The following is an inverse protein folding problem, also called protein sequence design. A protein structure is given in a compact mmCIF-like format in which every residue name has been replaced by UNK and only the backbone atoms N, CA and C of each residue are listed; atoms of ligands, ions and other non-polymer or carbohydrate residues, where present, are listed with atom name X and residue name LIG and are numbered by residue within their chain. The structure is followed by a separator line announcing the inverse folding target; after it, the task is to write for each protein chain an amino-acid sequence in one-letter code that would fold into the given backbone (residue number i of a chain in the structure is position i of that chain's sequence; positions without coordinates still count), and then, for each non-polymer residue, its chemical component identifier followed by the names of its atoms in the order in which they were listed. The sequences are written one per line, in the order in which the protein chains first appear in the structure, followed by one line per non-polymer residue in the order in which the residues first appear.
data_IF_898477240046
#
_entry.id   IF_898477240046
#
_cell.length_a   1.000
_cell.length_b   1.000
_cell.length_c   1.000
_cell.angle_alpha   90.00
_cell.angle_beta   90.00
_cell.angle_gamma   90.00
#
_symmetry.space_group_name_H-M   'P 1'
#
loop_
_entity.id
_entity.type
_entity.pdbx_description
1 polymer ?
#
# COMPACT_ATOMS: atom_id res chain seq x y z
N UNK A 1 -33.75 -10.75 -35.33
CA UNK A 1 -32.61 -11.95 -36.32
C UNK A 1 -32.25 -12.43 -34.94
N UNK A 2 -31.98 -13.42 -34.75
CA UNK A 2 -31.45 -14.51 -33.87
C UNK A 2 -29.73 -14.59 -34.38
N UNK A 3 -28.48 -14.33 -33.55
CA UNK A 3 -27.46 -15.16 -33.75
C UNK A 3 -26.91 -15.69 -32.39
N UNK A 4 -27.25 -17.50 -32.45
CA UNK A 4 -26.93 -17.66 -31.56
C UNK A 4 -25.69 -18.44 -32.64
N UNK A 5 -24.07 -18.44 -30.89
CA UNK A 5 -22.99 -18.50 -31.44
C UNK A 5 -22.88 -19.63 -30.39
N UNK A 6 -22.78 -20.89 -30.34
CA UNK A 6 -22.17 -21.80 -29.70
C UNK A 6 -20.48 -21.46 -29.98
N UNK A 7 -20.02 -21.93 -29.08
CA UNK A 7 -18.10 -21.95 -29.08
C UNK A 7 -18.35 -23.21 -27.53
N UNK A 8 -17.66 -24.71 -28.04
CA UNK A 8 -17.54 -25.99 -27.27
C UNK A 8 -15.58 -26.02 -27.53
N UNK A 9 -14.96 -26.13 -26.64
CA UNK A 9 -13.94 -26.47 -26.46
C UNK A 9 -13.04 -26.54 -25.18
N UNK A 10 -12.72 -26.88 -24.47
CA UNK A 10 -11.94 -28.04 -24.31
C UNK A 10 -10.83 -27.18 -23.89
N UNK A 11 -9.64 -27.81 -23.10
CA UNK A 11 -9.00 -28.88 -22.79
C UNK A 11 -8.38 -28.57 -21.57
N UNK A 12 -8.47 -29.59 -20.30
CA UNK A 12 -7.52 -29.66 -19.25
C UNK A 12 -5.99 -29.69 -19.89
N UNK A 13 -5.43 -29.16 -19.27
CA UNK A 13 -3.82 -29.55 -19.06
C UNK A 13 -3.43 -29.49 -17.20
N UNK A 14 -3.09 -30.60 -16.63
CA UNK A 14 -3.02 -31.10 -15.31
C UNK A 14 -1.34 -31.64 -16.02
N UNK A 15 -0.38 -30.33 -14.56
CA UNK A 15 0.86 -30.50 -14.81
C UNK A 15 1.61 -30.80 -13.37
N UNK A 16 0.90 -31.82 -12.94
CA UNK A 16 1.86 -31.94 -11.85
C UNK A 16 3.41 -32.07 -11.61
N UNK A 17 4.33 -31.14 -11.23
CA UNK A 17 5.65 -31.27 -10.76
C UNK A 17 5.82 -31.30 -9.86
N UNK A 18 6.28 -32.61 -9.29
CA UNK A 18 7.03 -33.36 -7.46
C UNK A 18 8.45 -32.58 -8.18
N UNK A 19 8.83 -31.59 -7.04
CA UNK A 19 10.26 -31.72 -6.94
C UNK A 19 10.51 -32.09 -5.14
N UNK A 20 10.93 -33.01 -4.97
CA UNK A 20 11.72 -33.38 -3.78
C UNK A 20 13.09 -33.00 -3.74
N UNK A 21 13.81 -32.37 -2.36
CA UNK A 21 14.66 -31.84 -2.17
C UNK A 21 15.57 -30.70 -1.68
N UNK A 22 16.28 -30.90 -0.62
CA UNK A 22 16.84 -31.67 0.10
C UNK A 22 16.71 -31.12 1.30
N UNK A 23 17.26 -31.86 2.32
CA UNK A 23 17.83 -31.44 3.75
C UNK A 23 19.01 -31.39 3.54
N UNK A 24 19.68 -30.23 4.73
CA UNK A 24 20.74 -29.86 5.17
C UNK A 24 20.73 -30.40 6.78
N UNK A 25 20.71 -31.53 7.38
CA UNK A 25 21.23 -31.52 8.61
C UNK A 25 22.89 -31.04 8.68
N UNK A 26 23.65 -30.37 9.17
CA UNK A 26 24.44 -30.12 10.21
C UNK A 26 24.57 -30.57 11.30
N UNK A 27 25.08 -31.07 11.64
CA UNK A 27 25.42 -31.88 13.12
C UNK A 27 26.38 -31.08 14.07
N UNK A 28 25.97 -30.98 15.27
CA UNK A 28 26.35 -31.17 16.59
C UNK A 28 28.06 -31.37 16.19
N UNK A 29 29.04 -30.17 17.12
CA UNK A 29 30.16 -30.56 18.06
C UNK A 29 30.41 -29.97 18.95
N UNK A 30 30.27 -30.50 20.08
CA UNK A 30 31.09 -30.46 21.06
C UNK A 30 32.76 -30.18 20.84
N UNK A 31 33.43 -29.25 21.40
CA UNK A 31 34.38 -28.98 21.95
C UNK A 31 34.55 -28.95 23.64
N UNK A 32 35.27 -29.95 24.19
CA UNK A 32 35.44 -30.34 25.73
C UNK A 32 36.90 -29.18 26.29
N UNK A 33 36.98 -28.66 26.97
CA UNK A 33 38.18 -28.70 27.91
C UNK A 33 39.20 -27.42 27.61
N UNK A 34 39.71 -27.09 29.06
CA UNK A 34 40.89 -25.86 29.33
C UNK A 34 40.31 -25.54 31.01
N UNK A 35 40.80 -26.35 32.04
CA UNK A 35 41.34 -25.46 33.13
C UNK A 35 42.36 -24.85 32.76
N UNK A 36 42.53 -23.54 33.66
CA UNK A 36 43.80 -22.99 34.02
C UNK A 36 43.53 -22.20 35.40
N UNK A 37 43.79 -22.21 36.45
CA UNK A 37 44.02 -21.76 37.53
C UNK A 37 45.15 -21.15 37.59
N UNK A 38 45.16 -19.47 38.27
CA UNK A 38 46.04 -18.71 38.62
C UNK A 38 45.53 -17.23 38.52
N UNK A 39 46.39 -16.26 38.70
CA UNK A 39 45.64 -16.40 41.02
C UNK A 39 45.80 -14.22 41.27
N UNK A 40 45.00 -14.10 42.05
CA UNK A 40 44.60 -13.11 42.92
C UNK A 40 45.59 -11.83 42.67
N UNK A 41 45.22 -10.84 41.94
CA UNK A 41 45.49 -9.53 42.03
C UNK A 41 44.33 -8.33 42.29
N UNK A 42 44.30 -7.94 43.54
CA UNK A 42 43.46 -6.87 44.13
C UNK A 42 44.14 -5.33 43.36
N UNK A 43 43.22 -4.95 42.61
CA UNK A 43 43.45 -4.11 41.85
C UNK A 43 42.19 -2.66 42.47
N UNK A 44 42.31 -1.93 43.13
CA UNK A 44 41.99 -0.57 43.55
C UNK A 44 41.09 -0.10 42.33
N UNK A 45 39.50 -0.55 42.36
CA UNK A 45 38.90 0.46 41.49
C UNK A 45 38.53 2.00 41.48
N UNK A 46 39.08 2.81 41.36
CA UNK A 46 38.65 4.32 41.08
C UNK A 46 37.42 4.63 40.52
N UNK A 47 36.12 5.12 40.94
CA UNK A 47 35.03 5.23 40.50
C UNK A 47 35.33 6.62 38.91
N UNK A 48 35.01 5.69 37.94
CA UNK A 48 35.28 6.19 37.04
C UNK A 48 33.70 7.27 36.14
N UNK A 49 34.07 8.71 35.74
CA UNK A 49 32.26 8.86 35.69
C UNK A 49 31.72 8.15 34.27
N UNK A 50 30.43 8.00 34.69
CA UNK A 50 29.63 7.14 34.38
C UNK A 50 29.08 7.91 33.05
N UNK A 51 29.41 6.68 31.52
CA UNK A 51 28.87 7.86 30.66
C UNK A 51 27.39 8.19 30.60
N UNK A 52 26.79 9.54 30.56
CA UNK A 52 25.61 9.50 30.15
C UNK A 52 25.36 8.94 29.01
N UNK A 53 24.12 8.72 28.63
CA UNK A 53 23.63 7.94 27.79
C UNK A 53 23.34 9.25 27.09
N UNK A 54 23.59 9.29 25.37
CA UNK A 54 22.33 10.40 24.75
C UNK A 54 21.13 10.07 25.14
N UNK A 55 20.49 11.23 24.36
CA UNK A 55 19.00 11.40 25.25
C UNK A 55 18.48 10.86 23.63
N UNK A 56 17.66 9.58 23.90
CA UNK A 56 16.50 8.67 23.12
C UNK A 56 15.74 10.02 22.34
N UNK A 57 16.49 10.50 21.34
CA UNK A 57 15.27 11.00 20.25
C UNK A 57 14.22 9.92 19.89
N UNK A 58 13.07 10.15 20.70
CA UNK A 58 11.62 9.67 20.54
C UNK A 58 11.43 10.08 19.59
N UNK A 59 11.58 9.49 18.03
CA UNK A 59 10.98 9.87 16.64
C UNK A 59 9.53 9.83 16.84
N UNK A 60 8.66 10.52 17.37
CA UNK A 60 7.31 10.50 16.97
C UNK A 60 6.90 10.06 15.59
N UNK A 61 5.76 9.29 15.00
CA UNK A 61 5.27 8.66 14.48
C UNK A 61 4.87 9.74 13.34
N UNK A 62 4.99 10.30 12.20
CA UNK A 62 4.89 10.93 11.43
C UNK A 62 2.99 11.07 11.63
N UNK A 63 2.61 12.25 11.95
CA UNK A 63 1.10 12.76 12.47
C UNK A 63 0.30 12.37 10.92
N UNK A 64 -0.38 11.72 11.22
CA UNK A 64 -1.23 11.27 9.98
C UNK A 64 -1.20 13.25 9.22
N UNK A 65 -1.38 13.04 7.89
CA UNK A 65 -1.94 14.28 7.16
C UNK A 65 -3.04 14.64 7.85
N UNK A 66 -3.63 15.79 7.83
CA UNK A 66 -4.37 16.59 8.51
C UNK A 66 -5.59 15.86 7.52
N UNK A 67 -6.72 15.63 7.87
CA UNK A 67 -7.55 15.99 6.98
C UNK A 67 -8.36 17.14 6.18
N UNK A 68 -8.42 16.66 5.13
CA UNK A 68 -8.39 18.03 3.86
C UNK A 68 -10.05 18.56 4.69
N UNK A 69 -9.50 19.66 4.77
CA UNK A 69 -10.99 20.52 5.64
C UNK A 69 -12.13 20.32 4.47
N UNK A 70 -13.32 19.54 4.97
CA UNK A 70 -14.36 19.98 4.38
C UNK A 70 -14.69 21.12 2.92
N UNK A 71 -14.65 20.64 1.84
CA UNK A 71 -14.91 21.81 0.70
C UNK A 71 -13.62 22.35 -0.49
N UNK A 72 -12.80 21.72 0.19
CA UNK A 72 -11.64 22.16 -1.14
C UNK A 72 -10.66 20.76 -1.40
N UNK A 73 -11.19 20.20 -2.79
CA UNK A 73 -10.72 19.32 -3.74
C UNK A 73 -9.23 19.49 -3.69
N UNK A 74 -8.58 18.24 -2.87
CA UNK A 74 -7.07 18.43 -3.24
C UNK A 74 -7.02 18.24 -4.86
N UNK A 75 -6.29 19.32 -5.62
CA UNK A 75 -5.65 19.34 -6.98
C UNK A 75 -4.26 18.83 -7.17
N UNK A 76 -3.34 18.93 -6.30
CA UNK A 76 -2.31 18.69 -6.37
C UNK A 76 -2.05 17.23 -5.58
N UNK A 77 -0.73 16.38 -6.11
CA UNK A 77 -0.25 15.32 -5.59
C UNK A 77 0.70 16.12 -4.10
N UNK A 78 0.46 14.84 -3.19
CA UNK A 78 1.26 15.25 -1.83
C UNK A 78 2.70 15.44 -2.31
N UNK A 79 3.60 16.02 -1.47
CA UNK A 79 4.90 16.06 -1.86
C UNK A 79 5.35 15.05 -1.60
N UNK A 80 6.61 14.57 -1.96
CA UNK A 80 7.51 13.47 -1.94
C UNK A 80 6.28 11.86 -2.01
N UNK A 81 5.51 12.13 -2.81
CA UNK A 81 4.89 11.04 -3.55
C UNK A 81 5.69 10.49 -4.97
N UNK A 82 5.52 9.20 -4.65
CA UNK A 82 6.26 8.46 -6.07
C UNK A 82 5.10 8.13 -7.19
N UNK A 83 5.27 8.67 -8.36
CA UNK A 83 4.41 7.67 -9.34
C UNK A 83 4.37 5.91 -9.85
N UNK A 84 3.62 5.74 -9.20
CA UNK A 84 3.02 4.17 -9.42
C UNK A 84 3.41 4.00 -11.02
N UNK A 85 3.78 3.15 -11.76
CA UNK A 85 4.19 2.70 -12.76
C UNK A 85 3.06 2.39 -13.64
N UNK A 86 3.11 2.98 -14.90
CA UNK A 86 1.84 2.11 -15.90
C UNK A 86 1.52 0.84 -15.63
N UNK A 87 2.48 0.06 -15.92
CA UNK A 87 2.10 -1.72 -16.09
C UNK A 87 1.94 -2.41 -14.59
N UNK A 88 1.45 -1.39 -13.69
CA UNK A 88 1.04 -1.74 -12.69
C UNK A 88 0.07 -1.32 -12.07
N UNK A 89 -0.30 -0.39 -12.94
CA UNK A 89 -2.32 -0.10 -12.86
C UNK A 89 -3.14 -0.61 -13.85
N UNK A 90 -4.03 -1.28 -13.40
CA UNK A 90 -5.12 -2.09 -13.99
C UNK A 90 -6.34 -1.09 -13.88
N UNK A 91 -6.52 -0.36 -14.96
CA UNK A 91 -7.84 0.65 -15.05
C UNK A 91 -8.85 -0.20 -15.72
N UNK A 92 -8.59 -1.08 -16.64
CA UNK A 92 -9.70 -1.45 -17.93
C UNK A 92 -11.20 -1.74 -17.31
N UNK A 93 -11.18 -1.47 -15.95
CA UNK A 93 -12.85 -1.48 -15.49
C UNK A 93 -13.24 0.01 -15.22
N UNK A 94 -12.67 0.85 -15.47
CA UNK A 94 -12.75 2.19 -15.66
C UNK A 94 -13.78 2.65 -16.71
N UNK A 95 -14.86 4.15 -16.71
CA UNK A 95 -14.96 4.71 -17.83
C UNK A 95 -13.98 4.99 -18.80
N UNK A 96 -14.53 5.22 -19.71
CA UNK A 96 -13.53 5.94 -20.94
C UNK A 96 -13.14 7.20 -20.52
N UNK A 97 -12.25 8.03 -20.42
CA UNK A 97 -11.85 9.24 -20.27
C UNK A 97 -11.88 9.55 -18.97
N UNK A 98 -11.94 8.44 -17.93
CA UNK A 98 -11.53 8.21 -16.22
C UNK A 98 -10.42 8.73 -16.42
N UNK A 99 -9.69 9.53 -15.47
CA UNK A 99 -8.59 9.55 -15.06
C UNK A 99 -7.75 8.20 -14.02
N UNK A 100 -6.78 7.85 -14.39
CA UNK A 100 -5.91 6.50 -13.97
C UNK A 100 -4.22 6.95 -13.38
N UNK A 101 -4.22 8.38 -13.04
CA UNK A 101 -2.67 8.33 -12.69
C UNK A 101 -2.84 8.09 -10.93
N UNK A 102 -2.06 7.38 -10.67
CA UNK A 102 -1.87 6.73 -9.33
C UNK A 102 -0.40 7.20 -8.62
N UNK A 103 -0.43 7.45 -7.42
CA UNK A 103 1.43 7.41 -6.46
C UNK A 103 0.90 6.67 -5.28
N UNK A 104 2.33 6.84 -4.69
CA UNK A 104 2.55 6.32 -2.86
C UNK A 104 3.15 7.12 -2.48
N UNK A 105 2.90 7.76 -0.88
CA UNK A 105 3.56 7.94 -0.13
C UNK A 105 3.11 7.27 0.77
N UNK A 106 3.93 7.99 2.07
CA UNK A 106 4.03 7.31 3.70
C UNK A 106 4.71 6.25 3.31
N UNK A 107 5.57 5.70 2.58
CA UNK A 107 6.33 4.38 2.30
C UNK A 107 5.70 3.63 1.55
N UNK A 108 4.75 3.93 0.97
CA UNK A 108 4.03 2.87 -0.17
C UNK A 108 2.59 2.06 0.68
N UNK A 109 2.49 2.95 2.00
CA UNK A 109 1.08 2.66 2.64
C UNK A 109 -0.01 3.57 2.37
N UNK A 110 -0.24 4.81 1.69
CA UNK A 110 -0.88 5.77 1.15
C UNK A 110 -0.75 5.74 -0.47
N UNK A 111 -1.85 5.21 -1.10
CA UNK A 111 -2.45 5.72 -2.57
C UNK A 111 -2.80 6.65 -2.37
N UNK A 112 -2.23 7.53 -3.23
CA UNK A 112 -2.95 8.83 -4.09
C UNK A 112 -3.22 8.73 -5.15
N UNK A 113 -4.75 9.15 -5.67
CA UNK A 113 -5.40 8.53 -7.41
C UNK A 113 -6.26 9.77 -7.53
N UNK A 114 -5.55 10.35 -8.59
CA UNK A 114 -6.58 11.39 -8.98
C UNK A 114 -7.73 10.66 -9.33
N UNK A 115 -8.77 11.41 -9.42
CA UNK A 115 -10.29 11.03 -9.50
C UNK A 115 -11.05 11.52 -10.41
N UNK A 116 -12.14 11.68 -10.72
CA UNK A 116 -13.36 12.58 -11.40
C UNK A 116 -14.19 13.13 -10.23
N UNK A 117 -14.89 13.79 -10.13
CA UNK A 117 -15.95 14.56 -9.31
C UNK A 117 -16.59 15.66 -10.38
N UNK A 118 -18.05 15.60 -9.72
CA UNK A 118 -18.87 16.44 -10.46
C UNK A 118 -19.42 17.47 -9.78
N UNK A 119 -19.89 18.57 -10.35
CA UNK A 119 -21.05 19.29 -9.62
C UNK A 119 -20.94 19.70 -7.77
N UNK A 120 -21.94 19.10 -7.06
CA UNK A 120 -21.56 19.23 -5.82
C UNK A 120 -20.83 17.59 -5.14
N UNK A 121 -21.10 16.62 -6.34
CA UNK A 121 -20.47 14.99 -6.05
C UNK A 121 -19.03 15.29 -5.34
N UNK A 122 -18.49 14.69 -4.80
CA UNK A 122 -16.86 14.42 -3.77
C UNK A 122 -16.37 12.74 -4.09
N UNK A 123 -15.27 12.63 -4.79
CA UNK A 123 -14.82 12.02 -5.53
C UNK A 123 -14.44 11.09 -3.69
N UNK A 124 -14.66 9.62 -3.99
CA UNK A 124 -13.59 9.18 -2.90
C UNK A 124 -13.62 7.45 -3.41
N UNK A 125 -12.83 7.07 -2.52
CA UNK A 125 -11.81 5.43 -3.06
C UNK A 125 -11.98 4.71 -1.75
N UNK A 126 -11.85 3.36 -1.54
CA UNK A 126 -12.03 2.57 -0.88
C UNK A 126 -11.20 1.89 -1.46
N UNK A 127 -10.28 0.69 -0.67
CA UNK A 127 -9.62 -0.40 -0.76
C UNK A 127 -10.84 -1.37 -0.20
N UNK A 128 -11.25 -1.96 -1.49
CA UNK A 128 -12.28 -3.30 -0.96
C UNK A 128 -11.81 -4.77 -1.01
N UNK A 129 -10.21 -4.61 -1.44
CA UNK A 129 -9.99 -6.05 -1.42
C UNK A 129 -8.68 -5.75 -1.95
N UNK A 130 -7.26 -6.60 -0.50
CA UNK A 130 -5.71 -6.47 -0.73
C UNK A 130 -5.09 -7.70 -0.34
N UNK A 131 -4.54 -7.93 -1.67
CA UNK A 131 -4.00 -9.50 -1.87
C UNK A 131 -2.32 -9.40 -1.96
N UNK A 132 -1.74 -10.62 -1.83
CA UNK A 132 -0.15 -10.41 -1.59
C UNK A 132 -0.08 -9.81 -3.94
N UNK A 133 -1.09 -10.08 -4.81
CA UNK A 133 -0.68 -9.68 -5.78
C UNK A 133 -1.57 -8.15 -6.25
N UNK A 134 -2.33 -8.08 -5.66
CA UNK A 134 -3.30 -7.04 -5.86
C UNK A 134 -3.88 -6.08 -4.88
N UNK A 135 -4.16 -4.39 -5.15
CA UNK A 135 -5.37 -4.20 -4.61
C UNK A 135 -6.05 -3.97 -4.94
N UNK A 136 -7.28 -3.74 -4.96
CA UNK A 136 -8.80 -3.15 -5.49
C UNK A 136 -9.51 -1.95 -5.32
N UNK A 137 -9.00 -1.04 -5.73
CA UNK A 137 -9.82 0.32 -5.57
C UNK A 137 -11.18 0.61 -6.04
N UNK A 138 -12.30 0.61 -5.08
CA UNK A 138 -13.29 1.11 -5.64
C UNK A 138 -13.19 2.76 -5.69
N UNK A 139 -13.44 3.30 -6.51
CA UNK A 139 -13.94 4.91 -7.02
C UNK A 139 -15.11 5.12 -7.16
N UNK A 140 -15.67 6.14 -6.38
CA UNK A 140 -17.33 6.50 -6.66
C UNK A 140 -17.53 7.63 -6.26
N UNK A 141 -18.48 8.44 -6.31
CA UNK A 141 -18.58 10.01 -6.38
C UNK A 141 -20.07 10.24 -5.04
N UNK A 142 -19.97 11.06 -4.18
CA UNK A 142 -20.96 10.94 -3.27
C UNK A 142 -22.17 12.05 -3.78
N UNK A 143 -22.91 11.54 -3.31
CA UNK A 143 -24.23 12.67 -3.93
C UNK A 143 -24.20 14.14 -3.67
N UNK A 144 -24.66 15.59 -3.84
CA UNK A 144 -24.91 16.26 -3.77
C UNK A 144 -26.19 16.27 -2.22
N UNK A 145 -26.25 17.14 -1.85
CA UNK A 145 -27.57 17.37 -0.49
C UNK A 145 -28.21 17.69 -1.91
N UNK A 146 -29.54 17.00 -1.44
CA UNK A 146 -30.95 17.69 -2.40
C UNK A 146 -31.31 18.94 -1.73
N UNK A 147 -31.35 19.92 -3.11
CA UNK A 147 -32.17 21.36 -3.48
C UNK A 147 -30.51 21.96 -3.08
N UNK A 148 -29.32 21.56 -3.15
CA UNK A 148 -28.18 22.40 -3.25
C UNK A 148 -28.28 22.81 -5.04
N UNK A 149 -27.68 24.18 -5.60
CA UNK A 149 -27.54 24.62 -6.35
C UNK A 149 -25.85 24.52 -6.93
N UNK A 150 -25.89 23.37 -7.68
CA UNK A 150 -24.53 22.49 -8.21
C UNK A 150 -24.15 23.07 -9.46
N UNK A 151 -22.54 23.47 -9.70
CA UNK A 151 -22.27 23.83 -10.79
C UNK A 151 -22.20 22.43 -11.70
N UNK A 152 -22.03 22.85 -12.79
CA UNK A 152 -21.75 22.33 -13.83
C UNK A 152 -20.72 21.36 -14.41
N UNK A 153 -19.45 21.74 -13.50
CA UNK A 153 -17.59 21.51 -13.90
C UNK A 153 -17.21 20.14 -13.69
N UNK A 154 -16.46 19.51 -13.56
CA UNK A 154 -15.94 18.57 -13.29
C UNK A 154 -14.83 19.14 -13.21
N UNK A 155 -14.48 18.00 -11.98
CA UNK A 155 -12.51 18.56 -11.33
C UNK A 155 -12.53 16.93 -11.29
N UNK A 156 -10.82 17.28 -11.09
CA UNK A 156 -10.25 16.17 -11.26
C UNK A 156 -8.97 15.89 -9.66
N UNK A 157 -9.63 16.17 -8.45
CA UNK A 157 -9.27 15.87 -6.72
C UNK A 157 -8.34 14.51 -7.19
N UNK A 158 -7.44 14.68 -6.13
CA UNK A 158 -6.25 13.77 -5.72
C UNK A 158 -6.81 13.51 -4.76
N UNK A 159 -7.49 12.25 -4.25
CA UNK A 159 -7.59 10.88 -3.39
C UNK A 159 -6.82 10.60 -2.39
N UNK A 160 -7.11 10.38 -1.32
CA UNK A 160 -5.43 9.33 -0.76
C UNK A 160 -6.69 8.15 0.25
N UNK A 161 -6.06 7.05 0.27
CA UNK A 161 -6.36 5.86 0.26
C UNK A 161 -5.58 4.90 0.95
N UNK A 162 -6.01 4.81 2.32
CA UNK A 162 -5.19 3.85 3.21
C UNK A 162 -4.90 2.06 2.67
N UNK A 163 -3.87 1.65 2.74
CA UNK A 163 -3.14 0.25 2.50
C UNK A 163 -2.87 -0.64 3.99
N UNK A 164 -3.57 -1.29 3.94
CA UNK A 164 -2.98 -2.35 4.85
C UNK A 164 -1.50 -2.51 5.25
N UNK A 165 -0.75 -2.73 3.68
CA UNK A 165 0.71 -3.05 3.82
C UNK A 165 1.19 -1.98 2.32
N UNK A 166 2.59 -2.10 2.55
CA UNK A 166 3.01 -1.39 0.93
C UNK A 166 2.81 -1.50 -0.17
N UNK A 167 2.81 -1.03 -0.89
CA UNK A 167 2.24 -1.12 -2.62
C UNK A 167 3.15 -2.53 -2.81
N UNK A 168 4.22 -2.21 -2.76
CA UNK A 168 5.56 -2.57 -3.27
C UNK A 168 4.90 -3.01 -4.68
N UNK A 169 4.86 -4.62 -5.17
CA UNK A 169 5.23 -5.03 -6.43
C UNK A 169 3.77 -5.07 -6.73
N UNK A 170 3.12 -5.00 -5.87
CA UNK A 170 0.90 -5.35 -6.22
C UNK A 170 0.99 -4.25 -7.06
N UNK A 171 0.18 -5.18 -7.78
CA UNK A 171 -0.82 -4.40 -8.70
C UNK A 171 -2.06 -3.89 -8.74
N UNK A 172 -2.16 -2.43 -8.94
CA UNK A 172 -3.36 -1.48 -8.56
C UNK A 172 -4.31 -1.34 -8.95
N UNK A 173 -5.73 -2.55 -8.91
CA UNK A 173 -7.27 -2.67 -9.96
C UNK A 173 -7.94 -1.39 -9.23
N UNK A 174 -8.02 -0.10 -10.50
CA UNK A 174 -8.88 0.81 -10.06
C UNK A 174 -10.58 0.16 -10.78
N UNK A 175 -11.35 0.37 -10.25
CA UNK A 175 -13.36 0.15 -9.95
C UNK A 175 -13.78 1.24 -9.88
N UNK A 176 -14.57 1.49 -11.04
CA UNK A 176 -15.69 2.81 -10.86
C UNK A 176 -17.21 2.25 -10.72
N UNK A 177 -17.59 2.23 -9.65
CA UNK A 177 -18.97 1.97 -8.77
C UNK A 177 -20.07 3.49 -8.47
N UNK A 178 -20.20 3.59 -9.43
CA UNK A 178 -21.37 5.05 -9.02
C UNK A 178 -22.58 4.18 -7.79
N UNK A 179 -22.54 5.57 -6.18
CA UNK A 179 -23.17 5.14 -5.61
C UNK A 179 -25.09 5.13 -6.06
N UNK A 180 -25.29 4.46 -5.73
CA UNK A 180 -26.44 4.15 -5.82
C UNK A 180 -27.99 5.25 -5.32
#
# INVERSE_FOLDING_TARGET
MRYLSKIVGTACILAAVTACGAQNAGLNQPATGGDSVGPSGSVSTSPGPTPSLPPSVTSSPPSPNPPNPPGKPRLTVPQGSLPVPAAQIDASALPAGYPHEVWTSNGGTILNIRAQEGGCGHAVGNAVEQTVQHVVINLSETKGMTGQMCTMDIRFPVISVALAAPLDARTVVLKYQPLK
#
